data_IF_812367731162
#
_entry.id   IF_812367731162
#
_cell.length_a   1.000
_cell.length_b   1.000
_cell.length_c   1.000
_cell.angle_alpha   90.00
_cell.angle_beta   90.00
_cell.angle_gamma   90.00
#
_symmetry.space_group_name_H-M   'P 1'
#
loop_
_entity.id
_entity.type
_entity.pdbx_description
1 polymer ?
#
# COMPACT_ATOMS: atom_id res chain seq x y z
N UNK A 1 23.52 -13.34 8.55
CA UNK A 1 21.98 -12.69 8.99
C UNK A 1 22.01 -11.34 9.64
N UNK A 2 22.20 -10.51 8.86
CA UNK A 2 22.24 -9.32 9.46
C UNK A 2 20.51 -8.91 9.51
N UNK A 3 20.22 -9.06 11.07
CA UNK A 3 19.00 -8.34 11.10
C UNK A 3 18.93 -6.47 10.75
N UNK A 4 18.26 -6.27 10.11
CA UNK A 4 18.31 -4.74 10.08
C UNK A 4 17.05 -4.62 10.48
N UNK A 5 17.26 -3.29 11.83
CA UNK A 5 16.09 -3.19 12.70
C UNK A 5 15.24 -2.27 11.98
N UNK A 6 13.64 -2.49 11.58
CA UNK A 6 12.42 -1.70 11.27
C UNK A 6 12.59 -0.73 11.93
N UNK A 7 13.78 -0.08 12.50
CA UNK A 7 13.46 1.59 13.38
C UNK A 7 14.24 1.84 12.44
N UNK A 8 14.16 2.44 11.53
CA UNK A 8 13.86 3.95 10.60
C UNK A 8 12.52 4.46 10.55
N UNK A 9 12.22 4.56 12.17
CA UNK A 9 11.77 5.76 12.45
C UNK A 9 12.35 6.67 11.54
N UNK A 10 11.28 7.47 10.54
CA UNK A 10 11.31 8.96 10.19
C UNK A 10 11.52 10.12 11.74
N UNK A 11 12.52 9.80 12.12
CA UNK A 11 13.35 10.63 13.50
C UNK A 11 13.85 11.57 12.87
N UNK A 12 13.12 12.69 12.22
CA UNK A 12 13.61 14.01 12.29
C UNK A 12 14.06 14.08 13.66
N UNK A 13 15.53 14.40 13.77
CA UNK A 13 16.04 14.38 15.14
C UNK A 13 15.31 16.11 15.56
N UNK A 14 15.22 16.42 16.59
CA UNK A 14 14.65 17.58 17.29
C UNK A 14 15.50 18.62 16.38
N UNK A 15 16.59 18.59 16.26
CA UNK A 15 17.47 19.51 15.77
C UNK A 15 17.16 20.20 14.30
N UNK A 16 16.47 19.19 13.49
CA UNK A 16 16.01 19.75 12.85
C UNK A 16 14.62 20.21 12.60
N UNK A 17 13.93 19.94 13.22
CA UNK A 17 12.46 20.62 13.65
C UNK A 17 12.85 22.38 14.13
N UNK A 18 13.91 22.37 15.10
CA UNK A 18 13.81 23.68 15.88
C UNK A 18 14.84 24.67 14.64
N UNK A 19 15.24 24.05 13.97
CA UNK A 19 15.96 24.58 12.39
C UNK A 19 14.59 25.68 11.46
N UNK A 20 13.55 24.53 11.69
CA UNK A 20 12.28 25.03 10.96
C UNK A 20 11.45 26.26 11.32
N UNK A 21 11.87 26.51 12.67
CA UNK A 21 10.87 27.39 13.75
C UNK A 21 11.74 28.98 12.82
N UNK A 22 12.54 29.30 12.60
CA UNK A 22 13.71 30.89 12.57
C UNK A 22 12.93 31.23 11.37
N UNK A 23 11.27 32.12 11.42
CA UNK A 23 10.92 32.96 10.52
C UNK A 23 11.91 34.23 10.38
N UNK A 24 13.40 34.34 10.43
CA UNK A 24 13.87 35.35 9.91
C UNK A 24 14.54 35.05 8.87
N UNK A 25 14.52 34.30 7.73
CA UNK A 25 15.70 33.46 6.81
C UNK A 25 14.35 33.48 5.66
N UNK A 26 14.12 34.82 5.50
CA UNK A 26 12.70 34.73 3.85
C UNK A 26 14.50 34.57 2.64
N UNK A 27 15.01 33.18 2.50
CA UNK A 27 15.76 32.58 1.39
C UNK A 27 15.15 31.41 1.23
N UNK A 28 14.83 31.57 -0.30
CA UNK A 28 14.61 30.28 -1.36
C UNK A 28 14.98 29.15 -0.50
N UNK A 29 13.78 28.31 -0.06
CA UNK A 29 13.86 27.16 0.32
C UNK A 29 13.67 26.06 -0.63
N UNK A 30 14.92 25.97 -1.22
CA UNK A 30 14.72 25.02 -2.49
C UNK A 30 14.01 24.03 -1.94
N UNK A 31 12.56 23.79 -2.82
CA UNK A 31 12.15 22.38 -2.75
C UNK A 31 12.55 21.45 -2.45
N UNK A 32 13.06 20.97 -1.24
CA UNK A 32 13.32 19.40 -0.72
C UNK A 32 11.93 18.84 -0.59
N UNK A 33 11.86 18.41 -1.57
CA UNK A 33 10.78 17.40 -1.61
C UNK A 33 10.53 16.16 -0.83
N UNK A 34 9.80 16.40 0.86
CA UNK A 34 9.80 15.91 1.32
C UNK A 34 9.36 14.38 0.90
N UNK A 35 10.30 13.35 1.77
CA UNK A 35 10.16 12.10 1.25
C UNK A 35 8.58 11.65 0.89
N UNK A 36 8.08 11.54 -0.21
CA UNK A 36 6.75 11.15 -0.29
C UNK A 36 6.67 9.39 0.36
N UNK A 37 5.89 9.71 1.51
CA UNK A 37 5.18 9.04 1.98
C UNK A 37 3.95 7.96 1.26
N UNK A 38 4.59 7.16 1.13
CA UNK A 38 3.94 5.55 0.41
C UNK A 38 2.66 5.83 0.96
N UNK A 39 1.58 5.45 -0.26
CA UNK A 39 0.28 5.61 0.13
C UNK A 39 -0.12 4.23 -0.54
N UNK A 40 -0.73 3.41 0.82
CA UNK A 40 -1.45 2.25 0.46
C UNK A 40 -3.06 2.18 0.34
N UNK A 41 -3.31 1.54 -1.10
CA UNK A 41 -4.98 1.45 -1.16
C UNK A 41 -5.29 0.41 -0.50
N UNK A 42 -6.38 0.34 -0.15
CA UNK A 42 -7.08 -0.73 0.62
C UNK A 42 -8.29 -1.34 -0.01
N UNK A 43 -8.81 -1.92 -0.61
CA UNK A 43 -10.29 -2.62 -1.25
C UNK A 43 -10.74 -3.68 -0.29
N UNK A 44 -11.98 -3.58 0.28
CA UNK A 44 -12.33 -4.85 0.97
C UNK A 44 -13.73 -4.20 1.03
N UNK A 45 -14.90 -4.80 1.20
CA UNK A 45 -16.20 -4.79 0.74
C UNK A 45 -16.52 -4.68 2.48
N UNK A 46 -15.84 -6.02 3.32
CA UNK A 46 -16.00 -6.08 4.83
C UNK A 46 -15.40 -4.61 5.72
N UNK A 47 -16.31 -4.13 6.40
CA UNK A 47 -15.84 -2.77 7.04
C UNK A 47 -15.03 -2.87 7.92
N UNK A 48 -15.26 -4.20 8.77
CA UNK A 48 -14.31 -4.38 10.53
C UNK A 48 -12.84 -4.71 9.20
N UNK A 49 -12.80 -5.55 8.37
CA UNK A 49 -11.25 -5.90 7.89
C UNK A 49 -10.71 -4.92 7.08
N UNK A 50 -11.63 -4.02 6.41
CA UNK A 50 -10.87 -2.94 5.71
C UNK A 50 -10.15 -1.73 7.40
N UNK A 51 -11.21 -1.21 8.16
CA UNK A 51 -11.23 -0.71 9.57
C UNK A 51 -9.45 -1.42 10.18
N UNK A 52 -9.64 -2.77 10.26
CA UNK A 52 -8.45 -3.62 10.98
C UNK A 52 -6.99 -3.53 10.55
N UNK A 53 -6.96 -3.62 8.69
CA UNK A 53 -6.00 -3.07 8.15
C UNK A 53 -5.32 -1.38 7.94
N UNK A 54 -6.41 -0.84 7.66
CA UNK A 54 -5.98 0.76 7.76
C UNK A 54 -5.15 0.60 9.38
N UNK A 55 -5.80 0.40 10.10
CA UNK A 55 -5.24 0.52 11.59
C UNK A 55 -3.64 -0.26 11.21
N UNK A 56 -3.64 -1.16 10.96
CA UNK A 56 -2.36 -2.01 10.64
C UNK A 56 -1.30 -1.04 10.45
N UNK A 57 -1.60 -0.20 8.97
CA UNK A 57 -0.70 0.05 7.65
C UNK A 57 -0.19 1.53 8.59
N UNK A 58 -1.44 2.39 9.06
CA UNK A 58 -1.15 3.47 9.51
C UNK A 58 -0.54 3.10 10.61
N UNK A 59 -0.18 2.41 11.69
CA UNK A 59 0.64 2.12 12.76
C UNK A 59 2.49 2.06 12.34
N UNK A 60 2.36 1.65 10.96
CA UNK A 60 3.73 1.99 10.21
C UNK A 60 4.55 3.45 9.82
N UNK A 61 3.52 3.92 9.98
CA UNK A 61 3.49 5.75 9.41
C UNK A 61 3.14 5.69 8.13
N UNK A 62 2.17 4.97 7.56
CA UNK A 62 1.97 4.89 5.68
C UNK A 62 0.86 6.12 5.47
N UNK A 63 0.54 6.27 4.45
CA UNK A 63 -0.76 6.86 4.31
C UNK A 63 -1.88 5.60 3.71
N UNK A 64 -2.85 6.27 3.81
CA UNK A 64 -3.82 4.56 3.40
C UNK A 64 -5.15 5.64 3.44
N UNK A 65 -5.52 5.03 1.87
CA UNK A 65 -7.15 5.43 1.53
C UNK A 65 -8.00 3.80 1.31
N UNK A 66 -9.04 3.72 1.62
CA UNK A 66 -10.03 2.60 2.08
C UNK A 66 -10.91 3.38 1.04
N UNK A 67 -11.41 1.68 0.08
CA UNK A 67 -12.46 1.40 -0.65
C UNK A 67 -13.18 0.44 -0.67
N UNK A 68 -14.82 0.71 -0.82
CA UNK A 68 -15.57 -0.84 -0.14
C UNK A 68 -15.64 -1.27 -1.36
N UNK A 69 -14.94 -0.86 -2.81
CA UNK A 69 -15.11 -1.69 -4.03
C UNK A 69 -14.28 -1.60 -5.03
N UNK A 70 -13.73 -2.22 -5.70
CA UNK A 70 -12.71 -1.87 -7.20
C UNK A 70 -13.66 -0.42 -7.87
N UNK A 71 -14.66 -0.69 -8.24
CA UNK A 71 -14.93 0.20 -9.13
C UNK A 71 -15.17 1.89 -8.07
N UNK A 72 -15.10 2.00 -7.17
CA UNK A 72 -14.91 2.92 -6.17
C UNK A 72 -13.30 3.55 -6.44
N UNK A 73 -12.44 2.67 -6.46
CA UNK A 73 -11.30 2.98 -6.63
C UNK A 73 -10.64 3.22 -7.63
N UNK A 74 -10.76 2.52 -8.53
CA UNK A 74 -11.40 3.25 -10.34
C UNK A 74 -11.36 4.42 -10.55
N UNK A 75 -12.61 5.12 -9.80
CA UNK A 75 -13.43 6.34 -9.99
C UNK A 75 -12.44 7.36 -9.14
N UNK A 76 -11.82 6.83 -8.33
CA UNK A 76 -10.92 7.34 -7.51
C UNK A 76 -9.64 8.38 -7.78
N UNK A 77 -9.19 9.24 -7.54
CA UNK A 77 -7.77 9.60 -8.75
C UNK A 77 -6.43 9.29 -7.93
N UNK A 78 -7.13 8.42 -6.33
CA UNK A 78 -5.73 7.99 -5.76
C UNK A 78 -5.29 6.58 -6.64
N UNK A 79 -5.99 6.33 -7.59
CA UNK A 79 -5.09 5.31 -8.86
C UNK A 79 -4.09 5.72 -8.80
N UNK A 80 -3.78 6.83 -9.11
CA UNK A 80 -2.31 7.30 -9.66
C UNK A 80 -1.26 7.50 -8.59
N UNK A 81 -1.91 7.86 -7.34
CA UNK A 81 -1.03 8.15 -6.35
C UNK A 81 -0.60 6.62 -5.18
N UNK A 82 -1.33 5.17 -6.02
CA UNK A 82 -1.54 4.21 -5.13
C UNK A 82 0.08 3.42 -5.39
N UNK A 83 0.77 3.40 -3.95
CA UNK A 83 2.25 2.95 -4.55
C UNK A 83 1.95 1.02 -3.98
N UNK A 84 0.97 0.46 -3.00
CA UNK A 84 0.65 -0.46 -3.34
C UNK A 84 -0.82 -0.99 -2.76
N UNK A 85 -1.38 -1.79 -3.91
CA UNK A 85 -3.05 -1.98 -3.50
C UNK A 85 -2.86 -3.38 -3.25
N UNK A 86 -3.70 -3.23 -1.46
CA UNK A 86 -4.34 -4.19 -1.35
C UNK A 86 -5.81 -4.70 -1.64
N UNK A 87 -6.18 -5.45 -1.77
CA UNK A 87 -7.59 -5.76 -2.33
C UNK A 87 -8.01 -7.37 -2.22
N UNK A 88 -9.08 -7.58 -2.29
CA UNK A 88 -10.06 -8.97 -1.67
C UNK A 88 -10.03 -9.31 -2.80
N UNK A 89 -10.18 -10.09 -3.01
CA UNK A 89 -10.18 -11.19 -4.14
C UNK A 89 -11.75 -11.67 -4.37
N UNK A 90 -12.69 -11.46 -3.97
CA UNK A 90 -13.83 -11.78 -3.13
C UNK A 90 -14.73 -10.80 -3.22
N UNK A 91 -15.51 -9.83 -4.05
CA UNK A 91 -16.10 -8.77 -3.51
C UNK A 91 -17.22 -8.49 -4.89
N UNK A 92 -18.35 -8.37 -4.41
CA UNK A 92 -19.75 -7.56 -5.29
C UNK A 92 -19.27 -7.05 -6.37
N UNK A 93 -19.49 -7.17 -7.45
CA UNK A 93 -19.15 -6.84 -8.65
C UNK A 93 -17.52 -6.88 -9.40
N UNK A 94 -16.55 -6.22 -9.37
CA UNK A 94 -15.76 -6.55 -10.29
C UNK A 94 -14.51 -7.17 -8.90
N UNK A 95 -13.97 -8.33 -9.13
CA UNK A 95 -13.65 -8.98 -8.14
C UNK A 95 -11.99 -8.54 -8.53
N UNK A 96 -11.00 -8.74 -7.05
CA UNK A 96 -9.13 -8.60 -7.14
C UNK A 96 -8.87 -9.19 -8.29
N UNK A 97 -9.28 -10.24 -8.89
CA UNK A 97 -8.25 -10.87 -10.08
C UNK A 97 -8.44 -10.03 -11.51
N UNK A 98 -10.22 -9.24 -11.56
CA UNK A 98 -10.29 -8.69 -13.09
C UNK A 98 -9.92 -7.35 -12.49
N UNK A 99 -9.67 -6.86 -11.13
CA UNK A 99 -9.05 -5.24 -10.97
C UNK A 99 -7.53 -5.35 -11.32
N UNK A 100 -7.13 -6.46 -11.13
CA UNK A 100 -5.66 -6.97 -11.46
C UNK A 100 -5.47 -6.83 -12.96
N UNK A 101 -6.24 -7.86 -13.66
CA UNK A 101 -6.07 -7.57 -14.91
C UNK A 101 -6.65 -6.20 -15.84
N UNK A 102 -7.50 -5.65 -15.59
CA UNK A 102 -8.17 -4.43 -15.50
C UNK A 102 -6.51 -3.49 -15.75
N UNK A 103 -5.84 -3.09 -14.61
CA UNK A 103 -4.61 -2.24 -14.44
C UNK A 103 -3.78 -2.42 -15.13
N UNK A 104 -3.32 -3.51 -15.25
CA UNK A 104 -2.17 -4.36 -16.25
C UNK A 104 -2.85 -3.74 -17.44
N UNK A 105 -3.78 -3.90 -18.56
CA UNK A 105 -4.52 -3.44 -19.19
C UNK A 105 -4.64 -1.75 -19.72
N UNK A 106 -4.24 -1.15 -18.93
CA UNK A 106 -3.93 0.31 -18.50
C UNK A 106 -2.73 0.46 -18.14
N UNK A 107 -1.95 -0.32 -18.00
CA UNK A 107 -0.31 -0.45 -17.87
C UNK A 107 -0.07 0.31 -16.37
N UNK A 108 -0.54 0.19 -15.64
CA UNK A 108 -0.71 0.73 -14.72
C UNK A 108 -0.11 -0.68 -13.53
N UNK A 109 1.15 -0.41 -13.66
CA UNK A 109 1.82 -1.49 -12.93
C UNK A 109 2.16 -1.33 -11.03
N UNK A 110 1.38 -0.99 -10.43
CA UNK A 110 1.37 -0.78 -8.81
C UNK A 110 1.24 -2.25 -8.47
N UNK A 111 2.29 -2.87 -7.80
CA UNK A 111 2.03 -3.62 -6.85
C UNK A 111 1.09 -4.01 -6.17
N UNK A 112 0.39 -5.09 -5.89
CA UNK A 112 -0.63 -6.16 -5.68
C UNK A 112 -0.63 -7.07 -4.96
N UNK A 113 -1.47 -6.94 -3.62
CA UNK A 113 -1.26 -8.03 -2.59
C UNK A 113 -2.74 -8.44 -2.93
N UNK A 114 -3.49 -9.35 -3.01
CA UNK A 114 -4.95 -10.12 -3.22
C UNK A 114 -4.66 -11.14 -1.54
N UNK A 115 -5.70 -10.67 -0.83
CA UNK A 115 -6.26 -11.12 0.17
C UNK A 115 -7.90 -11.92 0.01
N UNK A 116 -7.85 -12.97 0.48
CA UNK A 116 -9.26 -14.01 0.50
C UNK A 116 -9.39 -14.87 1.72
N UNK A 117 -10.74 -15.08 2.08
CA UNK A 117 -11.33 -15.83 3.19
C UNK A 117 -11.24 -17.21 2.24
N UNK A 118 -11.58 -17.32 1.04
CA UNK A 118 -11.22 -18.55 0.25
C UNK A 118 -10.75 -18.82 -0.74
N UNK A 119 -9.44 -19.29 -0.01
CA UNK A 119 -8.18 -19.68 -1.01
C UNK A 119 -8.46 -20.88 -1.56
N UNK A 120 -8.64 -20.61 -3.30
CA UNK A 120 -8.67 -21.54 -4.23
C UNK A 120 -6.93 -21.68 -5.06
N UNK A 121 -6.24 -22.42 -5.11
CA UNK A 121 -4.77 -22.46 -5.44
C UNK A 121 -4.77 -22.36 -6.90
N UNK A 122 -5.96 -22.17 -7.66
CA UNK A 122 -5.97 -21.99 -9.47
C UNK A 122 -5.83 -20.42 -9.43
N UNK A 123 -6.80 -19.78 -8.69
CA UNK A 123 -6.95 -18.43 -8.25
C UNK A 123 -5.79 -18.05 -7.66
N UNK A 124 -5.19 -18.49 -6.87
CA UNK A 124 -3.58 -17.96 -6.47
C UNK A 124 -3.00 -17.95 -7.52
N UNK A 125 -2.83 -19.32 -8.29
CA UNK A 125 -1.57 -19.14 -8.95
C UNK A 125 -2.04 -18.10 -10.99
N UNK A 126 -3.19 -17.94 -10.76
CA UNK A 126 -3.42 -17.31 -11.89
C UNK A 126 -3.11 -15.55 -11.54
N UNK A 127 -4.01 -15.34 -10.27
CA UNK A 127 -2.91 -13.66 -9.96
C UNK A 127 -1.63 -13.96 -9.78
N UNK A 128 -0.94 -14.84 -9.12
CA UNK A 128 0.78 -14.54 -9.48
C UNK A 128 1.40 -14.77 -10.12
N UNK A 129 0.95 -15.38 -11.60
CA UNK A 129 1.08 -15.51 -12.59
C UNK A 129 1.44 -14.15 -13.66
N UNK A 130 -0.14 -13.50 -13.16
CA UNK A 130 -0.48 -12.10 -13.83
C UNK A 130 0.24 -11.04 -12.78
N UNK A 131 1.52 -11.20 -11.85
CA UNK A 131 2.43 -10.86 -11.44
C UNK A 131 1.98 -10.08 -10.22
N UNK A 132 0.76 -10.81 -9.27
CA UNK A 132 0.74 -10.49 -7.83
C UNK A 132 1.84 -10.26 -7.19
N UNK A 133 1.98 -9.40 -6.11
CA UNK A 133 3.35 -9.26 -5.12
C UNK A 133 2.86 -10.41 -4.14
N UNK A 134 1.86 -10.70 -3.58
CA UNK A 134 1.43 -11.76 -2.48
C UNK A 134 -0.06 -12.17 -2.66
N UNK A 135 -0.32 -13.21 -2.37
CA UNK A 135 -1.42 -13.46 -2.08
C UNK A 135 -1.66 -13.98 -0.41
N UNK A 136 -2.90 -13.90 -0.05
CA UNK A 136 -2.71 -13.95 1.61
C UNK A 136 -4.49 -14.68 1.21
N UNK A 137 -4.33 -15.34 2.61
CA UNK A 137 -5.40 -16.72 3.08
C UNK A 137 -6.31 -15.51 4.30
N UNK A 138 -7.12 -15.59 4.74
CA UNK A 138 -8.02 -14.96 6.11
C UNK A 138 -8.47 -16.14 6.73
N UNK A 139 -7.86 -16.81 8.19
CA UNK A 139 -7.30 -15.12 8.64
C UNK A 139 -5.85 -15.26 8.44
N UNK A 140 -4.94 -13.91 8.25
CA UNK A 140 -3.16 -13.76 8.16
C UNK A 140 -2.87 -13.30 9.42
N UNK A 141 -1.40 -13.65 9.59
CA UNK A 141 -0.63 -12.44 10.36
C UNK A 141 -0.35 -11.29 10.06
N UNK A 142 -0.38 -10.50 10.58
CA UNK A 142 -0.10 -8.70 10.60
C UNK A 142 1.33 -8.86 10.16
N UNK A 143 2.43 -9.73 10.56
CA UNK A 143 3.77 -9.87 10.65
C UNK A 143 3.81 -10.12 8.58
N UNK A 144 2.88 -10.73 7.83
CA UNK A 144 3.34 -11.45 6.68
C UNK A 144 2.90 -10.29 6.34
N UNK A 145 1.76 -9.63 6.28
CA UNK A 145 1.10 -8.64 5.61
C UNK A 145 2.27 -7.41 5.54
N UNK A 146 2.64 -7.38 6.75
CA UNK A 146 3.67 -6.33 6.91
C UNK A 146 4.96 -6.41 5.71
N UNK A 147 5.49 -7.23 5.62
CA UNK A 147 6.67 -7.65 4.77
C UNK A 147 6.37 -7.92 3.43
N UNK A 148 5.03 -8.30 2.81
CA UNK A 148 5.04 -7.68 1.65
C UNK A 148 4.22 -6.77 1.11
N UNK A 149 3.44 -5.25 2.56
CA UNK A 149 4.02 -4.20 2.21
C UNK A 149 5.45 -3.74 1.82
N UNK A 150 6.06 -3.94 2.53
CA UNK A 150 8.04 -3.41 2.88
C UNK A 150 8.31 -3.81 1.48
N UNK A 151 7.66 -5.28 1.09
CA UNK A 151 8.51 -5.91 -0.36
C UNK A 151 8.10 -4.79 -1.67
N UNK A 152 6.87 -4.06 -1.08
CA UNK A 152 5.73 -3.44 -2.10
C UNK A 152 6.96 -2.28 -2.43
N UNK A 153 6.98 -1.31 -1.47
CA UNK A 153 7.67 0.10 -1.33
C UNK A 153 9.00 -0.12 -1.37
N UNK A 154 10.13 -0.82 -1.52
CA UNK A 154 11.04 -1.21 -1.91
C UNK A 154 11.44 -1.38 -3.23
N UNK A 155 10.54 -1.58 -3.96
CA UNK A 155 10.51 -2.18 -5.50
C UNK A 155 10.32 -0.73 -6.28
N UNK A 156 9.41 -0.06 -5.69
CA UNK A 156 9.23 1.24 -5.99
C UNK A 156 10.28 2.64 -6.27
N UNK A 157 10.60 2.41 -5.46
CA UNK A 157 12.21 3.23 -4.59
C UNK A 157 13.41 2.67 -5.94
N UNK A 158 13.43 1.67 -6.39
CA UNK A 158 14.34 1.47 -7.63
C UNK A 158 13.92 1.80 -9.08
N UNK A 159 12.31 1.63 -9.12
CA UNK A 159 11.70 2.46 -10.30
C UNK A 159 11.96 3.63 -10.89
#
# INVERSE_FOLDING_TARGET
MILVPFHTTYFYSLEEFVAASDSSRCGFIEDRQLPDVPIISIIDDDDSMRCAMKSLVTSLGLRVHTFRSAEEFLQSPRVEDTSCLITDLQMPGLSGVELQSLLLSQARHMPIILVTAFPEERMRNRAMEAGALGFLSKPFESQTLIKLIEKAIATERKS
#
